data_IF_322410544525
#
_entry.id   IF_322410544525
#
_cell.length_a   1.000
_cell.length_b   1.000
_cell.length_c   1.000
_cell.angle_alpha   90.00
_cell.angle_beta   90.00
_cell.angle_gamma   90.00
#
_symmetry.space_group_name_H-M   'P 1'
#
loop_
_entity.id
_entity.type
_entity.pdbx_description
1 polymer ?
#
# COMPACT_ATOMS: atom_id res chain seq x y z
N UNK A 1 23.02 -18.01 -1.49
CA UNK A 1 22.04 -17.49 -0.68
C UNK A 1 21.24 -16.52 -1.61
N UNK A 2 19.81 -16.35 -1.35
CA UNK A 2 19.44 -15.07 -1.89
C UNK A 2 18.31 -14.30 -1.16
N UNK A 3 18.42 -12.93 -0.92
CA UNK A 3 17.84 -12.24 -0.11
C UNK A 3 16.92 -11.60 -0.80
N UNK A 4 15.16 -11.39 -0.16
CA UNK A 4 14.57 -10.22 -1.05
C UNK A 4 14.35 -9.25 0.23
N UNK A 5 14.31 -8.03 -0.62
CA UNK A 5 14.59 -6.61 0.11
C UNK A 5 13.47 -6.59 1.24
N UNK A 6 13.23 -6.25 2.08
CA UNK A 6 12.34 -6.29 3.38
C UNK A 6 10.99 -5.19 2.98
N UNK A 7 9.93 -5.15 3.27
CA UNK A 7 9.25 -3.98 2.97
C UNK A 7 8.92 -3.01 3.67
N UNK A 8 10.12 -3.21 4.30
CA UNK A 8 10.11 -1.85 5.40
C UNK A 8 10.80 -0.69 4.67
N UNK A 9 11.60 -1.48 3.73
CA UNK A 9 12.48 -0.37 2.70
C UNK A 9 11.73 -0.01 1.44
N UNK A 10 10.88 -0.48 1.03
CA UNK A 10 9.33 0.25 0.69
C UNK A 10 8.79 1.47 0.65
N UNK A 11 8.88 1.85 2.39
CA UNK A 11 7.77 3.10 2.82
C UNK A 11 8.06 4.53 2.29
N UNK A 12 7.74 4.75 1.35
CA UNK A 12 7.97 6.11 1.05
C UNK A 12 7.24 7.27 1.67
N UNK A 13 6.02 6.73 2.30
CA UNK A 13 5.19 7.67 3.04
C UNK A 13 4.27 7.09 3.81
N UNK A 14 3.19 7.65 4.68
CA UNK A 14 2.47 7.00 5.40
C UNK A 14 1.28 5.54 4.66
N UNK A 15 1.13 6.18 3.62
CA UNK A 15 0.38 5.07 2.45
C UNK A 15 0.95 4.94 1.62
N UNK A 16 2.38 5.00 1.45
CA UNK A 16 2.91 5.06 -0.07
C UNK A 16 4.37 4.07 -0.16
N UNK A 17 3.97 2.82 -1.01
CA UNK A 17 5.16 1.93 -0.84
C UNK A 17 5.74 1.94 -2.34
N UNK A 18 7.16 2.25 -2.79
CA UNK A 18 7.49 2.17 -3.73
C UNK A 18 8.42 0.43 -3.63
N UNK A 19 8.17 -0.44 -4.80
CA UNK A 19 8.60 -1.03 -4.82
C UNK A 19 10.37 -1.26 -5.81
N UNK A 20 10.74 -1.37 -5.46
CA UNK A 20 12.26 -1.07 -6.31
C UNK A 20 11.93 -2.24 -7.38
N UNK A 21 12.75 -1.47 -8.49
CA UNK A 21 12.64 -2.25 -9.99
C UNK A 21 13.65 -3.62 -9.51
N UNK A 22 13.90 -4.21 -8.44
CA UNK A 22 14.75 -5.05 -8.62
C UNK A 22 14.65 -5.62 -6.91
N UNK A 23 13.83 -6.47 -6.70
CA UNK A 23 13.68 -7.01 -4.88
C UNK A 23 15.08 -7.89 -4.59
N UNK A 24 15.95 -8.57 -5.70
CA UNK A 24 16.57 -9.51 -5.51
C UNK A 24 17.71 -9.32 -5.20
N UNK A 25 18.52 -9.62 -4.38
CA UNK A 25 20.12 -9.65 -4.09
C UNK A 25 20.76 -10.70 -3.78
N UNK A 26 22.44 -10.51 -4.36
CA UNK A 26 23.19 -11.55 -3.79
C UNK A 26 23.30 -11.65 -2.24
N UNK A 27 22.93 -12.99 -2.22
CA UNK A 27 23.59 -12.54 -0.86
C UNK A 27 25.61 -12.95 0.03
N UNK A 28 26.10 -13.12 -1.14
CA UNK A 28 27.15 -13.19 -1.23
C UNK A 28 28.30 -11.82 -1.25
N UNK A 29 27.28 -11.08 -1.36
CA UNK A 29 27.91 -9.28 -0.83
C UNK A 29 27.34 -8.79 0.10
N UNK A 30 28.34 -9.12 1.11
CA UNK A 30 27.86 -9.08 2.95
C UNK A 30 27.16 -7.76 3.11
N UNK A 31 27.20 -6.83 2.08
CA UNK A 31 26.28 -5.46 2.57
C UNK A 31 24.87 -5.73 1.87
N UNK A 32 24.55 -7.07 1.16
CA UNK A 32 23.32 -7.11 0.28
C UNK A 32 22.72 -6.19 -0.40
N UNK A 33 24.20 -5.38 -1.16
CA UNK A 33 23.78 -3.85 -1.89
C UNK A 33 23.65 -4.23 -3.34
N UNK A 34 24.34 -5.54 -3.63
CA UNK A 34 23.94 -5.95 -5.13
C UNK A 34 22.90 -6.23 -5.26
N UNK A 35 22.45 -5.75 -6.18
CA UNK A 35 20.98 -6.19 -7.13
C UNK A 35 21.11 -7.37 -7.58
N UNK A 36 20.62 -7.98 -8.24
CA UNK A 36 20.36 -9.10 -9.05
C UNK A 36 20.76 -8.69 -10.23
N UNK A 37 21.30 -8.92 -11.31
CA UNK A 37 21.17 -8.49 -12.90
C UNK A 37 19.72 -9.09 -13.28
N UNK A 38 19.26 -8.70 -14.40
CA UNK A 38 17.90 -9.21 -15.08
C UNK A 38 18.41 -10.37 -15.82
N UNK A 39 19.77 -10.36 -16.18
CA UNK A 39 20.18 -11.46 -16.88
C UNK A 39 20.19 -12.61 -16.03
N UNK A 40 21.04 -12.32 -14.80
CA UNK A 40 20.94 -13.70 -14.08
C UNK A 40 19.95 -13.89 -13.36
N UNK A 41 19.09 -13.28 -12.68
CA UNK A 41 17.71 -13.63 -12.70
C UNK A 41 17.11 -13.97 -13.56
N UNK A 42 17.39 -14.04 -14.97
CA UNK A 42 16.28 -14.85 -16.11
C UNK A 42 17.28 -16.39 -15.87
N UNK A 43 18.58 -16.64 -15.65
CA UNK A 43 18.94 -17.60 -15.82
C UNK A 43 18.90 -18.37 -14.46
N UNK A 44 18.27 -17.79 -13.41
CA UNK A 44 18.11 -18.84 -12.12
C UNK A 44 16.87 -18.70 -11.96
N UNK A 45 15.83 -18.29 -13.19
CA UNK A 45 14.26 -18.54 -13.20
C UNK A 45 13.37 -17.86 -12.34
N UNK A 46 13.81 -16.19 -12.41
CA UNK A 46 13.11 -15.74 -11.44
C UNK A 46 12.02 -14.88 -12.18
N UNK A 47 10.67 -14.72 -11.86
CA UNK A 47 9.87 -14.15 -12.52
C UNK A 47 10.15 -12.42 -12.39
N UNK A 48 9.80 -11.75 -13.50
CA UNK A 48 10.32 -10.03 -13.41
C UNK A 48 9.15 -10.07 -13.46
N UNK A 49 8.81 -9.16 -11.88
CA UNK A 49 7.34 -8.37 -11.19
C UNK A 49 7.23 -7.59 -11.51
N UNK A 50 6.16 -7.35 -12.24
CA UNK A 50 5.58 -5.88 -12.58
C UNK A 50 4.23 -6.02 -11.58
N UNK A 51 4.68 -4.47 -11.56
CA UNK A 51 3.19 -3.79 -10.18
C UNK A 51 2.45 -3.04 -11.15
N UNK A 52 0.87 -3.50 -11.03
CA UNK A 52 0.00 -2.65 -11.33
C UNK A 52 -0.75 -2.23 -10.36
N UNK A 53 -1.11 -1.19 -9.45
CA UNK A 53 -1.49 -0.36 -9.28
C UNK A 53 -3.27 0.32 -9.41
N UNK A 54 -4.49 -0.46 -9.20
CA UNK A 54 -5.59 -0.03 -9.44
C UNK A 54 -6.22 1.23 -8.76
N UNK A 55 -5.97 2.10 -8.98
CA UNK A 55 -6.97 3.31 -8.36
C UNK A 55 -8.47 3.35 -8.50
N UNK A 56 -9.30 2.87 -7.68
CA UNK A 56 -10.55 2.73 -8.19
C UNK A 56 -11.04 3.88 -7.17
N UNK A 57 -11.92 4.85 -7.57
CA UNK A 57 -11.96 6.08 -7.17
C UNK A 57 -13.43 5.65 -7.17
N UNK A 58 -14.21 5.66 -6.59
CA UNK A 58 -15.67 5.62 -6.32
C UNK A 58 -16.77 6.35 -5.94
N UNK A 59 -16.79 7.42 -7.03
CA UNK A 59 -17.64 8.32 -6.79
C UNK A 59 -19.29 8.22 -6.43
N UNK A 60 -19.67 8.66 -5.20
CA UNK A 60 -21.10 8.56 -5.19
C UNK A 60 -21.97 10.10 -5.29
N UNK A 61 -22.80 10.22 -5.72
CA UNK A 61 -23.79 11.41 -5.90
C UNK A 61 -24.16 12.16 -4.50
N UNK A 62 -23.95 13.15 -4.77
CA UNK A 62 -24.22 14.71 -3.79
C UNK A 62 -25.14 13.72 -2.96
N UNK A 63 -26.55 12.89 -3.02
CA UNK A 63 -27.40 12.90 -2.74
C UNK A 63 -27.13 11.89 -1.14
N UNK A 64 -25.99 10.85 -1.95
CA UNK A 64 -25.77 9.68 -1.05
C UNK A 64 -24.67 10.39 0.27
N UNK A 65 -24.11 11.25 -0.14
CA UNK A 65 -23.02 12.21 0.68
C UNK A 65 -24.07 13.40 2.12
N UNK A 66 -25.36 13.73 1.52
CA UNK A 66 -26.46 14.01 2.34
C UNK A 66 -26.61 13.34 3.34
N UNK A 67 -27.31 11.87 2.89
CA UNK A 67 -28.03 10.64 3.30
C UNK A 67 -26.96 10.29 4.39
N UNK A 68 -25.85 10.08 4.15
CA UNK A 68 -24.75 9.40 5.16
C UNK A 68 -24.30 10.83 6.44
N UNK A 69 -24.51 11.74 5.90
CA UNK A 69 -24.44 13.06 7.11
C UNK A 69 -25.48 12.93 7.84
N UNK A 70 -26.57 12.68 7.16
CA UNK A 70 -27.94 12.89 8.10
C UNK A 70 -28.25 11.86 9.40
N UNK A 71 -27.27 10.58 8.23
CA UNK A 71 -27.29 9.44 9.29
C UNK A 71 -26.29 9.50 10.63
N UNK A 72 -25.39 9.81 10.46
CA UNK A 72 -24.19 9.91 11.31
C UNK A 72 -24.66 10.99 12.43
N UNK A 73 -25.32 12.32 11.97
CA UNK A 73 -25.81 13.32 12.93
C UNK A 73 -27.36 12.17 13.84
N UNK A 74 -28.25 11.67 12.93
CA UNK A 74 -29.22 10.92 13.83
C UNK A 74 -28.53 9.46 15.24
N UNK A 75 -27.58 9.43 14.50
CA UNK A 75 -26.38 8.71 15.45
C UNK A 75 -25.59 9.28 16.80
N UNK A 76 -25.87 10.42 16.40
CA UNK A 76 -25.00 11.14 17.74
C UNK A 76 -23.72 11.65 17.22
N UNK A 77 -23.13 10.96 16.06
CA UNK A 77 -21.94 11.03 15.60
C UNK A 77 -21.66 12.51 14.60
N UNK A 78 -20.00 13.39 15.15
CA UNK A 78 -20.33 14.53 14.13
C UNK A 78 -20.02 13.66 12.74
N UNK A 79 -20.50 14.21 11.77
CA UNK A 79 -20.28 13.76 10.16
C UNK A 79 -19.07 14.10 9.52
N UNK A 80 -18.15 15.23 10.67
CA UNK A 80 -16.77 15.74 9.94
C UNK A 80 -15.46 14.90 10.95
N UNK A 81 -15.97 13.77 11.72
CA UNK A 81 -15.02 13.09 12.60
C UNK A 81 -15.30 11.96 11.98
N UNK A 82 -13.99 11.04 12.56
CA UNK A 82 -13.95 9.80 11.86
C UNK A 82 -14.56 8.92 13.32
N UNK A 83 -15.08 9.17 14.37
CA UNK A 83 -15.41 8.56 15.59
C UNK A 83 -16.95 7.14 14.98
N UNK A 84 -17.17 7.27 14.06
CA UNK A 84 -18.56 6.80 13.50
C UNK A 84 -17.24 5.47 12.96
N UNK A 85 -16.49 5.97 12.06
CA UNK A 85 -15.60 5.06 11.47
C UNK A 85 -15.14 3.92 12.79
N UNK A 86 -14.40 4.81 13.46
CA UNK A 86 -13.68 4.22 14.36
C UNK A 86 -14.31 3.26 15.64
N UNK A 87 -15.73 3.75 15.88
CA UNK A 87 -17.16 2.92 16.32
C UNK A 87 -16.93 1.54 15.70
N UNK A 88 -17.23 1.36 14.55
CA UNK A 88 -16.82 0.04 13.51
C UNK A 88 -15.75 -0.46 13.96
N UNK A 89 -14.63 -0.17 14.08
CA UNK A 89 -13.44 -1.10 14.25
C UNK A 89 -12.20 -0.79 12.71
N UNK A 90 -13.13 0.29 12.28
CA UNK A 90 -12.21 0.99 11.16
C UNK A 90 -11.14 2.05 11.66
N UNK A 91 -9.92 1.29 11.05
CA UNK A 91 -8.57 2.32 11.19
C UNK A 91 -7.87 3.04 9.93
N UNK A 92 -8.54 4.39 10.01
CA UNK A 92 -8.50 4.91 8.56
C UNK A 92 -6.71 4.85 8.85
N UNK A 93 -5.75 4.75 7.63
CA UNK A 93 -4.28 5.05 7.31
C UNK A 93 -4.78 6.32 7.02
N UNK A 94 -3.75 7.33 8.26
CA UNK A 94 -3.14 8.43 7.17
C UNK A 94 -2.35 8.33 6.04
N UNK A 95 -3.13 8.99 4.74
CA UNK A 95 -2.67 9.66 3.58
C UNK A 95 -1.68 10.05 3.57
#
# INVERSE_FOLDING_TARGET
YLFLCPPEEFQIGPAAFRWPDRPAYWSFDPSGAEPLSNEDAAHLGFPVFYFSCKYIVRHWRDSTYTALRQFHQAKGFDPYSQDMARSLGYHLYKL
#
